data_IF_323241952710
#
_entry.id   IF_323241952710
#
_cell.length_a   1.000
_cell.length_b   1.000
_cell.length_c   1.000
_cell.angle_alpha   90.00
_cell.angle_beta   90.00
_cell.angle_gamma   90.00
#
_symmetry.space_group_name_H-M   'P 1'
#
loop_
_entity.id
_entity.type
_entity.pdbx_description
1 polymer ?
#
# COMPACT_ATOMS: atom_id res chain seq x y z
N UNK A 1 -5.80 -12.90 3.65
CA UNK A 1 -4.98 -11.65 3.73
C UNK A 1 -4.88 -10.88 2.40
N UNK A 2 -5.40 -9.81 2.18
CA UNK A 2 -4.87 -9.04 1.14
C UNK A 2 -3.98 -8.51 0.71
N UNK A 3 -2.67 -8.50 1.78
CA UNK A 3 -1.46 -8.24 1.01
C UNK A 3 -0.42 -10.09 1.48
N UNK A 4 0.32 -10.40 0.76
CA UNK A 4 1.30 -11.36 0.90
C UNK A 4 2.40 -11.81 2.15
N UNK A 5 1.83 -12.82 2.40
CA UNK A 5 3.23 -13.04 4.12
C UNK A 5 5.15 -12.72 2.81
N UNK A 6 4.86 -13.54 2.12
CA UNK A 6 6.15 -13.85 1.85
C UNK A 6 6.45 -12.55 0.87
N UNK A 7 5.47 -11.44 0.52
CA UNK A 7 6.15 -10.19 -0.27
C UNK A 7 6.84 -9.46 0.93
N UNK A 8 6.38 -9.39 2.17
CA UNK A 8 6.76 -8.73 3.09
C UNK A 8 8.33 -9.33 3.74
N UNK A 9 8.40 -10.74 3.81
CA UNK A 9 9.12 -11.26 4.19
C UNK A 9 10.54 -10.89 3.17
N UNK A 10 10.42 -10.81 2.05
CA UNK A 10 11.11 -10.34 0.46
C UNK A 10 11.55 -8.76 1.22
N UNK A 11 10.29 -8.26 1.29
CA UNK A 11 11.10 -6.67 1.88
C UNK A 11 11.53 -6.12 2.74
N UNK A 12 11.46 -7.04 3.86
CA UNK A 12 12.18 -7.19 5.00
C UNK A 12 14.02 -7.70 4.68
N UNK A 13 13.77 -8.54 3.91
CA UNK A 13 15.29 -9.57 3.52
C UNK A 13 16.19 -8.19 2.43
N UNK A 14 15.14 -7.81 1.95
CA UNK A 14 15.88 -6.36 1.03
C UNK A 14 16.39 -5.39 1.75
N UNK A 15 15.95 -4.89 2.81
CA UNK A 15 16.00 -3.57 4.10
C UNK A 15 17.09 -4.52 4.84
N UNK A 16 17.65 -5.59 4.66
CA UNK A 16 18.48 -6.24 5.73
C UNK A 16 18.22 -6.31 7.41
N UNK A 17 16.93 -7.29 7.17
CA UNK A 17 16.25 -7.31 7.98
C UNK A 17 15.87 -6.92 9.00
N UNK A 18 15.75 -5.38 9.20
CA UNK A 18 15.18 -4.03 9.99
C UNK A 18 13.70 -4.18 10.47
N UNK A 19 12.99 -4.50 10.98
CA UNK A 19 12.08 -4.51 11.55
C UNK A 19 11.16 -3.29 11.76
N UNK A 20 12.07 -2.02 12.10
CA UNK A 20 11.76 -0.67 12.05
C UNK A 20 11.82 0.31 10.69
N UNK A 21 12.47 -0.09 10.01
CA UNK A 21 12.49 0.12 8.56
C UNK A 21 11.70 -0.40 7.75
N UNK A 22 10.94 -1.55 8.09
CA UNK A 22 9.98 -2.18 7.62
C UNK A 22 8.35 -1.65 7.97
N UNK A 23 8.28 -0.82 9.55
CA UNK A 23 6.96 0.01 9.74
C UNK A 23 6.91 0.59 9.06
N UNK A 24 8.44 1.67 9.41
CA UNK A 24 7.90 3.09 8.22
C UNK A 24 7.77 3.09 6.80
N UNK A 25 7.67 1.79 6.03
CA UNK A 25 7.84 1.60 4.79
C UNK A 25 6.19 1.25 5.14
N UNK A 26 6.11 0.60 5.85
CA UNK A 26 4.10 0.37 5.75
C UNK A 26 3.30 1.53 6.37
N UNK A 27 3.83 2.27 7.29
CA UNK A 27 3.60 3.51 7.64
C UNK A 27 3.08 4.30 6.59
N UNK A 28 4.51 4.98 5.92
CA UNK A 28 4.55 5.36 3.85
C UNK A 28 2.90 5.00 3.73
N UNK A 29 3.26 3.63 3.33
CA UNK A 29 2.45 2.83 2.11
C UNK A 29 0.67 3.50 3.01
N UNK A 30 0.39 3.19 4.21
CA UNK A 30 -1.19 3.71 4.55
C UNK A 30 -1.30 5.70 4.49
N UNK A 31 -0.15 6.20 4.89
CA UNK A 31 -0.60 7.74 4.57
C UNK A 31 -0.33 8.00 3.04
N UNK A 32 0.20 7.60 2.71
CA UNK A 32 0.05 8.00 0.81
C UNK A 32 -0.93 7.44 0.15
N UNK A 33 -1.08 5.82 0.23
CA UNK A 33 -2.50 5.20 -0.18
C UNK A 33 -3.42 6.31 -0.67
N UNK A 34 -4.35 6.90 0.33
CA UNK A 34 -5.77 7.42 0.40
C UNK A 34 -5.50 8.73 -0.39
N UNK A 35 -4.23 9.25 -0.65
CA UNK A 35 -4.04 10.61 -0.93
C UNK A 35 -4.18 10.13 -2.23
N UNK A 36 -3.50 8.99 -3.01
CA UNK A 36 -3.28 8.84 -4.39
C UNK A 36 -4.57 8.13 -4.68
N UNK A 37 -5.58 7.86 -3.82
CA UNK A 37 -7.35 7.56 -4.23
C UNK A 37 -7.72 8.44 -4.46
N UNK A 38 -8.17 9.39 -3.59
CA UNK A 38 -8.21 10.83 -3.64
C UNK A 38 -7.61 11.77 -4.79
N UNK A 39 -6.70 11.49 -5.50
CA UNK A 39 -6.12 12.16 -6.42
C UNK A 39 -6.51 11.21 -8.05
N UNK A 40 -6.96 10.23 -7.74
CA UNK A 40 -7.89 9.36 -8.56
C UNK A 40 -9.36 9.57 -9.12
N UNK A 41 -10.22 10.01 -7.87
CA UNK A 41 -11.26 10.63 -7.64
C UNK A 41 -11.76 11.53 -8.23
N UNK A 42 -10.64 12.64 -7.67
CA UNK A 42 -10.63 14.05 -8.79
C UNK A 42 -10.11 14.44 -9.86
N UNK A 43 -9.67 13.29 -10.58
CA UNK A 43 -8.82 13.41 -12.02
C UNK A 43 -9.92 12.63 -12.81
N UNK A 44 -10.77 11.58 -12.44
CA UNK A 44 -11.99 11.39 -12.72
C UNK A 44 -13.10 11.73 -12.96
N UNK A 45 -13.23 12.98 -12.19
CA UNK A 45 -14.47 13.83 -11.84
C UNK A 45 -14.27 14.53 -13.06
N UNK A 46 -12.70 15.19 -13.04
CA UNK A 46 -12.31 16.22 -13.93
C UNK A 46 -12.43 15.94 -15.15
N UNK A 47 -12.21 14.88 -15.30
CA UNK A 47 -11.80 14.02 -17.20
C UNK A 47 -9.97 14.13 -17.15
N UNK A 48 -9.19 14.28 -16.20
CA UNK A 48 -7.68 14.23 -16.59
C UNK A 48 -7.40 13.21 -16.30
N UNK A 49 -7.48 12.54 -17.74
CA UNK A 49 -6.81 11.13 -18.07
C UNK A 49 -5.50 10.83 -17.61
N UNK A 50 -4.71 12.11 -17.47
CA UNK A 50 -3.16 11.68 -17.26
C UNK A 50 -2.78 11.67 -15.38
N UNK A 51 -3.30 12.70 -14.96
CA UNK A 51 -3.40 12.29 -13.42
C UNK A 51 -4.40 11.28 -13.04
N UNK A 52 -5.28 10.45 -13.71
CA UNK A 52 -6.06 9.32 -13.63
C UNK A 52 -4.73 8.39 -13.31
N UNK A 53 -4.05 8.05 -15.06
CA UNK A 53 -3.27 7.39 -14.73
C UNK A 53 -2.18 7.04 -14.28
N UNK A 54 -1.50 8.53 -13.32
CA UNK A 54 -0.21 8.43 -13.02
C UNK A 54 -0.48 8.37 -11.34
N UNK A 55 -1.64 8.84 -11.03
CA UNK A 55 -2.06 7.76 -9.90
C UNK A 55 -2.25 6.65 -9.40
N UNK A 56 -2.69 5.95 -10.64
CA UNK A 56 -2.32 4.91 -10.55
C UNK A 56 -1.30 3.88 -10.85
N UNK A 57 -0.52 4.39 -11.69
CA UNK A 57 0.69 3.93 -11.66
C UNK A 57 1.49 3.74 -10.28
N UNK A 58 1.52 4.91 -9.50
CA UNK A 58 2.10 4.81 -7.97
C UNK A 58 1.41 4.51 -7.61
N UNK A 59 0.40 4.05 -7.13
CA UNK A 59 -0.33 3.39 -6.04
C UNK A 59 0.04 1.47 -6.62
N UNK A 60 -0.17 1.11 -7.73
CA UNK A 60 0.32 -0.50 -8.18
C UNK A 60 1.62 -0.12 -7.84
N UNK A 61 2.64 0.46 -8.05
CA UNK A 61 3.76 0.17 -7.37
C UNK A 61 4.10 -0.31 -6.09
N UNK A 62 3.36 0.69 -5.24
CA UNK A 62 3.55 0.90 -3.72
C UNK A 62 2.63 -0.60 -3.31
N UNK A 63 2.02 -0.90 -4.21
CA UNK A 63 0.63 -1.84 -3.87
C UNK A 63 1.57 -3.28 -4.33
N UNK A 64 2.08 -3.86 -5.19
CA UNK A 64 3.31 -4.44 -5.79
C UNK A 64 4.06 -5.30 -4.69
N UNK A 65 4.85 -3.84 -3.97
CA UNK A 65 5.91 -4.53 -3.38
C UNK A 65 5.75 -4.48 -1.63
N UNK A 66 4.56 -4.53 -1.38
CA UNK A 66 3.49 -4.88 -0.18
C UNK A 66 3.07 -6.78 -0.75
N UNK A 67 2.75 -7.05 -2.23
CA UNK A 67 2.11 -8.31 -2.82
C UNK A 67 0.84 -8.55 -2.05
N UNK A 68 0.00 -6.34 -2.30
CA UNK A 68 -1.45 -6.61 -2.70
C UNK A 68 -1.38 -6.54 -4.19
N UNK A 69 -1.27 -7.54 -4.40
CA UNK A 69 -1.36 -8.64 -6.09
C UNK A 69 -3.03 -7.68 -6.87
N UNK A 70 -4.35 -7.92 -5.83
CA UNK A 70 -5.21 -7.38 -6.23
C UNK A 70 -5.29 -6.20 -6.50
N UNK A 71 -5.21 -5.24 -5.46
CA UNK A 71 -4.95 -3.91 -5.55
C UNK A 71 -3.96 -3.53 -6.75
N UNK A 72 -2.76 -3.83 -7.05
CA UNK A 72 -2.06 -3.60 -8.06
C UNK A 72 -2.38 -4.58 -9.57
N UNK A 73 -3.22 -4.75 -9.51
CA UNK A 73 -4.15 -5.60 -10.80
C UNK A 73 -4.93 -4.78 -11.38
N UNK A 74 -5.86 -4.15 -10.20
CA UNK A 74 -6.72 -3.30 -10.59
C UNK A 74 -6.23 -1.46 -11.35
N UNK A 75 -5.27 -1.62 -10.23
CA UNK A 75 -4.29 -0.21 -10.71
C UNK A 75 -3.66 -0.30 -12.10
N UNK A 76 -2.90 -1.46 -12.53
CA UNK A 76 -2.70 -1.67 -14.12
C UNK A 76 -3.60 -1.60 -14.82
N UNK A 77 -4.97 -1.96 -14.47
CA UNK A 77 -6.14 -1.78 -15.71
C UNK A 77 -6.19 -0.72 -15.87
N UNK A 78 -6.79 0.25 -14.60
CA UNK A 78 -6.30 1.75 -14.78
C UNK A 78 -5.80 2.31 -15.78
N UNK A 79 -4.59 1.84 -15.32
CA UNK A 79 -3.05 2.71 -16.16
C UNK A 79 -3.39 2.37 -17.99
N UNK A 80 -3.78 1.26 -18.11
CA UNK A 80 -4.04 0.12 -19.05
C UNK A 80 -5.34 1.42 -19.90
N UNK A 81 -6.15 1.54 -19.47
CA UNK A 81 -7.28 2.68 -19.97
C UNK A 81 -7.24 3.48 -20.03
N UNK A 82 -6.42 4.54 -19.48
CA UNK A 82 -5.81 5.47 -19.36
C UNK A 82 -4.56 5.53 -20.67
N UNK A 83 -4.38 4.95 -21.24
CA UNK A 83 -3.51 5.26 -22.66
C UNK A 83 -3.89 4.56 -23.90
N UNK A 84 -5.39 4.39 -23.77
CA UNK A 84 -6.40 4.45 -24.75
C UNK A 84 -7.10 5.72 -24.80
N UNK A 85 -7.81 6.36 -23.42
CA UNK A 85 -8.58 6.89 -23.80
C UNK A 85 -8.68 7.52 -21.94
N UNK A 86 -10.06 8.19 -21.52
CA UNK A 86 -10.55 8.53 -20.31
C UNK A 86 -11.56 7.37 -20.35
N UNK A 87 -11.47 6.61 -19.29
CA UNK A 87 -12.19 5.22 -19.10
C UNK A 87 -14.02 5.97 -19.16
N UNK A 88 -14.71 4.91 -19.88
CA UNK A 88 -15.95 5.40 -19.61
C UNK A 88 -16.69 4.99 -17.80
N UNK A 89 -15.82 4.13 -17.54
CA UNK A 89 -16.24 3.75 -16.64
C UNK A 89 -15.34 4.07 -14.85
N UNK A 90 -14.44 5.53 -15.44
CA UNK A 90 -13.59 5.49 -14.25
C UNK A 90 -13.99 5.71 -12.80
N UNK A 91 -15.35 6.26 -12.52
CA UNK A 91 -15.54 6.69 -11.29
C UNK A 91 -15.58 5.45 -10.51
N UNK A 92 -16.31 4.03 -11.28
CA UNK A 92 -16.83 3.09 -11.06
C UNK A 92 -15.35 2.49 -10.45
N UNK A 93 -14.32 2.11 -11.82
CA UNK A 93 -13.33 1.47 -11.27
C UNK A 93 -12.62 2.16 -10.26
N UNK A 94 -12.34 3.40 -10.00
CA UNK A 94 -11.79 4.10 -8.84
C UNK A 94 -12.77 3.63 -7.55
N UNK A 95 -13.80 3.25 -7.34
CA UNK A 95 -14.43 2.82 -6.09
C UNK A 95 -13.72 1.56 -6.00
N UNK A 96 -13.75 0.65 -6.93
CA UNK A 96 -13.34 -0.88 -7.07
C UNK A 96 -11.69 -0.61 -6.46
N UNK A 97 -11.01 0.34 -6.87
CA UNK A 97 -9.59 0.08 -6.28
C UNK A 97 -9.37 0.71 -5.08
N UNK A 98 -10.52 1.50 -4.57
CA UNK A 98 -10.87 2.02 -3.08
C UNK A 98 -10.48 1.20 -2.22
N UNK A 99 -11.97 0.39 -2.40
CA UNK A 99 -12.47 -0.79 -1.87
C UNK A 99 -10.86 -2.20 -1.66
N UNK A 100 -9.91 -2.31 -2.74
CA UNK A 100 -8.93 -3.44 -2.67
C UNK A 100 -8.11 -2.22 -1.67
N UNK A 101 -7.80 -0.82 -1.87
CA UNK A 101 -6.74 -0.67 -1.19
C UNK A 101 -7.38 -0.04 0.39
N UNK A 102 -8.29 -0.28 0.76
CA UNK A 102 -8.91 -0.13 2.11
C UNK A 102 -8.57 -1.42 3.15
N UNK A 103 -8.76 -2.59 2.02
CA UNK A 103 -8.56 -3.91 2.43
C UNK A 103 -7.04 -4.21 2.85
N UNK A 104 -5.66 -3.87 1.94
CA UNK A 104 -5.09 -3.87 1.91
C UNK A 104 -4.07 -3.32 3.09
N UNK A 105 -4.68 -1.92 3.05
CA UNK A 105 -4.27 -1.20 4.18
C UNK A 105 -5.04 -1.64 5.69
N UNK A 106 -6.63 -2.34 6.22
CA UNK A 106 -6.32 -2.60 7.13
C UNK A 106 -5.56 -3.80 7.03
N UNK A 107 -4.98 -4.86 6.55
CA UNK A 107 -4.71 -6.14 6.50
C UNK A 107 -2.83 -5.54 7.24
N UNK A 108 -2.05 -4.42 6.67
CA UNK A 108 -1.18 -3.97 6.74
C UNK A 108 -1.03 -2.96 8.11
N UNK A 109 -1.93 -2.51 8.80
CA UNK A 109 -2.23 -1.84 9.78
C UNK A 109 -1.82 -3.10 11.35
N UNK A 110 -2.80 -4.14 10.74
CA UNK A 110 -2.41 -5.19 11.87
C UNK A 110 -1.10 -5.97 11.84
N UNK A 111 -0.64 -5.85 10.80
CA UNK A 111 0.81 -6.33 11.17
C UNK A 111 1.67 -5.31 11.60
N UNK A 112 1.52 -4.18 11.50
CA UNK A 112 2.37 -2.94 12.14
C UNK A 112 1.69 -2.94 13.58
N UNK A 113 0.73 -2.87 14.01
CA UNK A 113 0.57 -3.79 15.12
C UNK A 113 1.32 -4.47 15.88
N UNK A 114 1.17 -5.86 15.05
CA UNK A 114 2.49 -6.80 15.90
C UNK A 114 3.71 -6.53 15.92
N UNK A 115 4.06 -5.91 14.51
CA UNK A 115 5.48 -5.88 14.65
C UNK A 115 6.01 -4.73 15.83
N UNK A 116 5.37 -3.81 16.13
CA UNK A 116 5.54 -2.99 17.11
C UNK A 116 5.38 -3.20 18.52
N UNK A 117 4.53 -4.11 18.79
CA UNK A 117 4.55 -5.04 20.40
C UNK A 117 5.36 -6.20 20.32
N UNK A 118 5.86 -6.78 19.16
CA UNK A 118 7.72 -7.38 19.02
C UNK A 118 8.46 -6.78 19.53
N UNK A 119 8.56 -5.74 19.00
CA UNK A 119 9.72 -4.84 19.60
C UNK A 119 9.78 -4.17 20.47
N UNK A 120 8.81 -3.95 21.14
CA UNK A 120 8.15 -3.27 22.53
C UNK A 120 8.95 -4.58 23.56
N UNK A 121 8.49 -5.58 23.43
CA UNK A 121 8.96 -6.88 24.38
C UNK A 121 10.31 -7.00 24.23
N UNK A 122 11.01 -6.73 22.89
CA UNK A 122 12.59 -7.28 23.11
C UNK A 122 13.71 -6.27 23.67
N UNK A 123 13.14 -5.04 23.65
CA UNK A 123 13.79 -3.86 24.14
C UNK A 123 13.54 -3.93 26.21
N UNK A 124 12.42 -4.76 26.41
CA UNK A 124 12.50 -4.62 28.00
C UNK A 124 13.13 -5.83 28.82
N UNK A 125 14.07 -6.53 27.68
CA UNK A 125 14.94 -7.90 28.22
C UNK A 125 16.43 -7.42 28.85
N UNK A 126 17.01 -5.77 28.33
CA UNK A 126 18.19 -5.61 28.71
C UNK A 126 18.20 -4.38 29.99
N UNK A 127 17.46 -4.82 30.91
CA UNK A 127 16.94 -3.97 32.19
C UNK A 127 17.42 -4.89 33.60
N UNK A 128 18.07 -5.60 33.53
CA UNK A 128 18.08 -6.04 34.78
C UNK A 128 19.45 -7.24 35.18
N UNK A 129 20.42 -6.41 35.52
CA UNK A 129 21.69 -7.02 35.38
C UNK A 129 22.71 -5.80 36.96
N UNK A 130 21.74 -5.94 37.63
CA UNK A 130 22.26 -5.83 38.99
C UNK A 130 23.66 -5.77 39.43
N UNK A 131 23.49 -4.40 40.39
CA UNK A 131 24.65 -4.39 41.64
C UNK A 131 26.08 -4.06 41.18
#
# INVERSE_FOLDING_TARGET
MAVAQEALDKLLDLIGGDQESLAELIESFLDESPLLVEQMRQAAESGDRSGLGRAAHTLKSSARDFGANQLSALCEAMEKSCRDGLPSEAATEVKLIAGECDTAKQDLSLRLADLKRGGQLNERSIGDSTT
#
